data_IF_539839700587
#
_entry.id   IF_539839700587
#
_cell.length_a   1.000
_cell.length_b   1.000
_cell.length_c   1.000
_cell.angle_alpha   90.00
_cell.angle_beta   90.00
_cell.angle_gamma   90.00
#
_symmetry.space_group_name_H-M   'P 1'
#
loop_
_entity.id
_entity.type
_entity.pdbx_description
1 polymer ?
#
# COMPACT_ATOMS: atom_id res chain seq x y z
N UNK A 1 1.98 -18.11 20.14
CA UNK A 1 1.95 -17.76 21.03
C UNK A 1 2.41 -16.23 20.99
N UNK A 2 3.71 -16.23 21.10
CA UNK A 2 4.61 -15.11 21.72
C UNK A 2 4.85 -13.75 20.46
N UNK A 3 4.87 -14.32 19.17
CA UNK A 3 4.80 -13.55 17.76
C UNK A 3 3.41 -12.98 17.29
N UNK A 4 1.86 -13.94 17.59
CA UNK A 4 0.84 -13.21 17.32
C UNK A 4 0.48 -12.22 18.58
N UNK A 5 1.00 -12.28 19.68
CA UNK A 5 1.12 -11.03 20.52
C UNK A 5 1.76 -9.94 20.61
N UNK A 6 2.82 -10.41 20.38
CA UNK A 6 3.70 -9.43 19.60
C UNK A 6 3.74 -8.14 18.59
N UNK A 7 2.72 -9.40 17.47
CA UNK A 7 2.40 -8.50 16.18
C UNK A 7 0.71 -7.52 15.91
N UNK A 8 0.34 -7.80 17.30
CA UNK A 8 -1.60 -7.24 17.41
C UNK A 8 -0.52 -6.02 18.53
N UNK A 9 0.36 -6.32 19.69
CA UNK A 9 1.07 -5.39 20.05
C UNK A 9 1.62 -4.26 19.24
N UNK A 10 2.07 -4.48 18.19
CA UNK A 10 2.99 -3.79 17.25
C UNK A 10 1.79 -2.85 16.43
N UNK A 11 0.73 -3.65 15.85
CA UNK A 11 -0.58 -2.67 14.88
C UNK A 11 -1.18 -1.40 16.36
N UNK A 12 -1.04 -1.98 17.38
CA UNK A 12 -1.77 -1.25 18.36
C UNK A 12 -1.24 0.14 18.48
N UNK A 13 0.07 -0.12 18.82
CA UNK A 13 1.08 0.89 19.22
C UNK A 13 1.13 1.63 17.69
N UNK A 14 1.35 1.19 16.38
CA UNK A 14 1.34 2.03 15.11
C UNK A 14 0.05 2.61 14.70
N UNK A 15 -1.01 1.86 15.34
CA UNK A 15 -2.65 2.51 15.35
C UNK A 15 -2.36 3.62 16.14
N UNK A 16 -2.38 3.61 17.45
CA UNK A 16 -2.33 4.74 18.58
C UNK A 16 -1.46 5.35 18.14
N UNK A 17 -0.28 5.54 17.94
CA UNK A 17 0.89 6.52 17.34
C UNK A 17 0.32 7.23 16.16
N UNK A 18 -0.20 7.08 15.29
CA UNK A 18 -0.60 7.32 13.95
C UNK A 18 -1.99 7.95 14.24
N UNK A 19 -2.99 7.87 15.46
CA UNK A 19 -4.11 8.34 15.60
C UNK A 19 -3.72 9.56 16.57
N UNK A 20 -2.40 9.73 17.14
CA UNK A 20 -2.67 10.55 18.05
C UNK A 20 -1.52 11.74 17.56
N UNK A 21 -0.59 11.16 16.44
CA UNK A 21 -0.30 12.38 15.25
C UNK A 21 -1.01 12.98 14.69
N UNK A 22 -1.76 12.26 14.53
CA UNK A 22 -2.88 13.09 13.69
C UNK A 22 -4.17 13.98 14.04
N UNK A 23 -4.33 13.38 15.57
CA UNK A 23 -5.02 14.49 16.18
C UNK A 23 -6.75 14.55 15.72
N UNK A 24 -7.22 13.26 15.45
CA UNK A 24 -8.20 12.99 14.74
C UNK A 24 -10.08 13.80 16.20
N UNK A 25 -9.39 13.45 17.36
CA UNK A 25 -9.95 14.05 18.71
C UNK A 25 -10.29 15.55 18.50
N UNK A 26 -9.46 16.61 17.57
CA UNK A 26 -9.81 18.08 17.88
C UNK A 26 -11.15 17.86 17.14
N UNK A 27 -12.64 18.35 17.62
CA UNK A 27 -13.32 18.47 17.00
C UNK A 27 -13.93 19.98 16.84
N UNK A 28 -13.35 19.89 14.92
CA UNK A 28 -13.85 21.24 14.36
C UNK A 28 -14.98 21.76 14.48
N UNK A 29 -16.02 21.14 14.63
CA UNK A 29 -17.70 21.41 14.55
C UNK A 29 -18.09 22.19 15.86
N UNK A 30 -16.77 22.27 17.03
CA UNK A 30 -17.44 23.01 18.47
C UNK A 30 -17.29 23.82 18.32
N UNK A 31 -16.28 24.98 17.23
CA UNK A 31 -16.04 25.97 17.26
C UNK A 31 -17.19 27.14 16.92
N UNK A 32 -18.54 27.28 17.37
CA UNK A 32 -19.31 28.09 17.26
C UNK A 32 -18.54 29.61 18.58
N UNK A 33 -18.44 30.81 17.45
CA UNK A 33 -18.75 32.23 17.34
C UNK A 33 -17.50 32.36 17.48
N UNK A 34 -16.57 32.78 16.25
CA UNK A 34 -16.54 34.74 15.83
C UNK A 34 -16.67 34.44 14.32
N UNK A 35 -17.44 35.87 14.33
CA UNK A 35 -17.07 36.15 12.76
C UNK A 35 -15.80 36.71 12.77
N UNK A 36 -14.73 37.18 11.56
CA UNK A 36 -13.95 38.09 11.12
C UNK A 36 -12.66 37.48 11.97
N UNK A 37 -11.70 36.68 11.37
CA UNK A 37 -10.47 35.82 10.88
C UNK A 37 -10.21 35.75 9.25
N UNK A 38 -11.09 36.03 8.50
CA UNK A 38 -10.26 36.13 6.74
C UNK A 38 -8.91 35.94 7.08
N UNK A 39 -7.96 35.28 7.67
CA UNK A 39 -6.59 35.07 7.34
C UNK A 39 -5.66 34.38 8.02
N UNK A 40 -6.12 33.53 8.73
CA UNK A 40 -4.93 32.14 8.77
C UNK A 40 -6.42 31.11 8.77
N UNK A 41 -6.26 30.32 7.62
CA UNK A 41 -6.96 29.13 7.10
C UNK A 41 -6.70 28.07 7.87
N UNK A 42 -7.77 27.46 9.19
CA UNK A 42 -6.80 26.11 9.40
C UNK A 42 -7.08 25.18 8.55
N UNK A 43 -6.08 24.35 8.41
CA UNK A 43 -5.59 22.88 7.31
C UNK A 43 -6.61 22.90 7.13
N UNK A 44 -7.21 23.00 5.95
CA UNK A 44 -8.74 22.61 5.02
C UNK A 44 -8.75 21.32 5.29
N UNK A 45 -10.00 21.02 6.13
CA UNK A 45 -10.06 19.37 6.28
C UNK A 45 -10.48 18.71 4.87
N UNK A 46 -9.18 18.20 4.38
CA UNK A 46 -9.11 17.51 2.98
C UNK A 46 -9.71 16.44 2.95
N UNK A 47 -11.14 16.09 3.02
CA UNK A 47 -11.90 14.50 3.01
C UNK A 47 -11.36 13.99 2.27
N UNK A 48 -10.86 13.72 1.40
CA UNK A 48 -10.24 12.57 0.80
C UNK A 48 -8.72 11.86 1.48
N UNK A 49 -8.33 13.12 2.12
CA UNK A 49 -6.90 12.35 3.37
C UNK A 49 -7.89 11.61 4.09
N UNK A 50 -8.45 11.95 4.94
CA UNK A 50 -9.75 11.15 6.08
C UNK A 50 -9.84 9.77 5.33
N UNK A 51 -10.94 9.87 3.70
CA UNK A 51 -11.39 8.83 3.43
C UNK A 51 -9.69 7.79 2.93
N UNK A 52 -8.75 8.28 2.62
CA UNK A 52 -7.48 7.71 2.00
C UNK A 52 -7.33 6.59 3.82
N UNK A 53 -7.07 7.53 4.51
CA UNK A 53 -7.03 6.91 5.95
C UNK A 53 -8.09 5.14 6.41
N UNK A 54 -9.23 6.20 6.55
CA UNK A 54 -10.06 5.05 7.11
C UNK A 54 -10.37 3.73 5.65
N UNK A 55 -9.93 3.95 4.57
CA UNK A 55 -9.88 2.92 3.61
C UNK A 55 -8.40 1.99 4.06
N UNK A 56 -7.47 2.74 4.33
CA UNK A 56 -5.77 1.92 4.76
C UNK A 56 -6.20 1.37 6.15
N UNK A 57 -6.96 1.84 6.91
CA UNK A 57 -7.02 0.73 7.84
C UNK A 57 -8.57 -0.10 7.99
N UNK A 58 -9.22 -0.27 6.72
CA UNK A 58 -9.87 -1.49 6.62
C UNK A 58 -9.08 -2.77 6.00
N UNK A 59 -8.15 -1.87 5.01
CA UNK A 59 -7.17 -2.52 4.87
C UNK A 59 -5.94 -3.44 5.68
N UNK A 60 -5.95 -2.90 6.25
CA UNK A 60 -4.76 -3.25 7.58
C UNK A 60 -5.80 -4.57 8.37
N UNK A 61 -6.95 -3.82 8.86
CA UNK A 61 -7.72 -5.44 9.27
C UNK A 61 -7.59 -6.45 8.42
N UNK A 62 -7.88 -5.96 7.18
CA UNK A 62 -8.26 -7.36 6.31
C UNK A 62 -6.74 -7.90 6.09
N UNK A 63 -5.40 -7.52 5.99
CA UNK A 63 -4.68 -8.46 5.63
C UNK A 63 -4.12 -8.88 7.42
N UNK A 64 -4.66 -8.28 8.84
CA UNK A 64 -4.22 -9.05 9.56
C UNK A 64 -4.68 -10.12 9.94
N UNK A 65 -6.40 -10.29 9.66
CA UNK A 65 -7.09 -11.46 9.64
C UNK A 65 -6.36 -12.92 8.65
N UNK A 66 -6.32 -12.48 7.39
CA UNK A 66 -5.29 -13.19 6.66
C UNK A 66 -4.18 -13.89 7.63
N UNK A 67 -3.17 -12.98 8.02
CA UNK A 67 -1.99 -13.54 8.88
C UNK A 67 -2.46 -14.01 9.75
N UNK A 68 -3.42 -13.53 10.61
CA UNK A 68 -3.90 -14.19 11.82
C UNK A 68 -4.22 -15.87 11.06
N UNK A 69 -4.85 -16.10 10.83
CA UNK A 69 -5.67 -17.03 10.05
C UNK A 69 -4.34 -18.28 9.05
N UNK A 70 -3.57 -17.87 8.80
CA UNK A 70 -2.06 -18.16 8.25
C UNK A 70 -1.61 -18.94 9.36
N UNK A 71 -1.69 -18.23 10.29
CA UNK A 71 -0.56 -18.68 11.46
C UNK A 71 -1.33 -19.94 12.18
N UNK A 72 -2.60 -19.57 12.25
CA UNK A 72 -3.65 -20.93 12.38
C UNK A 72 -3.45 -22.47 12.14
N UNK A 73 -3.69 -22.17 10.44
CA UNK A 73 -3.57 -23.03 9.39
C UNK A 73 -2.19 -23.93 9.55
N UNK A 74 -1.28 -23.03 10.05
CA UNK A 74 0.31 -23.78 9.53
C UNK A 74 0.43 -24.79 11.08
N UNK A 75 -0.56 -24.80 11.95
CA UNK A 75 0.02 -25.26 12.99
C UNK A 75 -1.12 -26.84 12.99
N UNK A 76 -1.60 -26.91 11.93
CA UNK A 76 -2.79 -28.03 11.90
C UNK A 76 -0.96 -29.50 10.34
N UNK A 77 -1.43 -30.57 11.22
CA UNK A 77 -0.51 -31.99 10.43
C UNK A 77 -0.31 -31.73 8.77
N UNK A 78 -1.65 -31.19 7.85
CA UNK A 78 -1.67 -31.03 6.46
C UNK A 78 -0.66 -29.81 6.11
N UNK A 79 -0.17 -28.76 6.85
CA UNK A 79 0.57 -28.02 6.05
C UNK A 79 2.37 -28.57 5.62
N UNK A 80 2.33 -28.22 4.41
CA UNK A 80 3.50 -28.72 3.71
C UNK A 80 4.14 -26.97 3.24
N UNK A 81 4.99 -26.63 3.60
CA UNK A 81 6.11 -25.44 3.42
C UNK A 81 5.95 -25.59 1.89
N UNK A 82 5.50 -23.87 1.22
CA UNK A 82 6.13 -23.82 -0.20
C UNK A 82 7.21 -23.30 -0.57
N UNK A 83 7.98 -24.45 -1.55
CA UNK A 83 8.97 -23.87 -2.12
C UNK A 83 8.99 -22.49 -2.27
N UNK A 84 10.00 -21.47 -1.59
CA UNK A 84 10.22 -19.66 -2.67
C UNK A 84 10.54 -19.73 -3.59
N UNK A 85 9.91 -19.14 -4.82
CA UNK A 85 10.12 -18.87 -5.94
C UNK A 85 11.20 -17.50 -5.85
N UNK A 86 13.09 -17.94 -6.49
CA UNK A 86 13.63 -16.71 -6.03
C UNK A 86 13.50 -15.29 -6.60
N UNK A 87 12.53 -15.46 -7.51
CA UNK A 87 11.80 -14.19 -8.84
C UNK A 87 10.66 -13.36 -7.65
N UNK A 88 10.36 -13.76 -6.27
CA UNK A 88 9.97 -12.75 -5.45
C UNK A 88 10.92 -11.71 -5.24
N UNK A 89 12.28 -12.16 -4.83
CA UNK A 89 13.10 -11.18 -4.57
C UNK A 89 13.35 -10.25 -5.58
N UNK A 90 13.22 -10.63 -6.81
CA UNK A 90 13.12 -9.30 -8.06
C UNK A 90 11.87 -8.44 -7.50
N UNK A 91 11.19 -9.33 -7.97
CA UNK A 91 9.71 -8.53 -7.93
C UNK A 91 9.64 -7.36 -6.08
N UNK A 92 10.55 -7.98 -5.14
CA UNK A 92 10.52 -6.85 -4.29
C UNK A 92 11.26 -6.29 -4.12
N UNK A 93 12.03 -6.00 -4.88
CA UNK A 93 13.27 -4.56 -5.92
C UNK A 93 12.48 -3.75 -6.42
N UNK A 94 11.42 -4.62 -7.78
CA UNK A 94 10.41 -3.66 -7.92
C UNK A 94 9.50 -2.84 -7.43
N UNK A 95 9.21 -3.44 -6.10
CA UNK A 95 7.86 -2.34 -5.84
C UNK A 95 9.02 -1.64 -4.96
N UNK A 96 9.89 -1.91 -4.34
CA UNK A 96 10.74 -0.46 -3.34
C UNK A 96 11.16 0.39 -4.72
N UNK A 97 11.96 0.12 -5.73
CA UNK A 97 12.06 1.26 -6.92
C UNK A 97 10.70 2.09 -7.28
N UNK A 98 9.79 1.72 -7.33
CA UNK A 98 8.32 2.15 -7.40
C UNK A 98 8.32 2.71 -6.37
N UNK A 99 8.12 2.65 -5.05
CA UNK A 99 7.77 3.18 -3.79
C UNK A 99 8.96 4.97 -3.66
N UNK A 100 10.11 4.82 -4.46
CA UNK A 100 11.15 5.48 -4.26
C UNK A 100 10.80 7.04 -5.47
N UNK A 101 10.68 5.87 -6.86
CA UNK A 101 10.27 6.85 -7.82
C UNK A 101 8.41 7.72 -7.57
N UNK A 102 7.81 6.91 -6.68
CA UNK A 102 6.76 8.12 -6.14
C UNK A 102 7.20 9.00 -5.30
N UNK A 103 8.16 8.36 -4.63
CA UNK A 103 8.92 9.83 -3.99
C UNK A 103 9.22 11.02 -3.82
N UNK A 104 10.40 10.40 -5.45
CA UNK A 104 11.11 11.55 -6.11
C UNK A 104 9.54 12.70 -6.74
N UNK A 105 8.60 11.67 -7.21
CA UNK A 105 7.54 12.56 -7.81
C UNK A 105 7.13 13.34 -7.02
N UNK A 106 6.65 13.08 -5.70
CA UNK A 106 5.96 14.14 -4.77
C UNK A 106 7.16 14.98 -4.34
N UNK A 107 8.32 14.95 -4.48
CA UNK A 107 9.41 15.83 -3.99
C UNK A 107 9.80 16.89 -5.16
N UNK A 108 9.75 16.18 -6.66
CA UNK A 108 9.77 16.99 -7.83
C UNK A 108 8.00 18.40 -7.51
N UNK A 109 7.29 17.60 -7.62
CA UNK A 109 6.09 18.37 -7.68
C UNK A 109 5.78 19.65 -6.51
N UNK A 110 6.48 19.23 -5.29
CA UNK A 110 6.84 20.42 -4.60
C UNK A 110 7.44 21.32 -4.40
N UNK A 111 8.54 20.90 -5.23
CA UNK A 111 9.08 22.14 -5.92
C UNK A 111 9.04 22.86 -7.51
N UNK A 112 7.85 21.95 -8.13
CA UNK A 112 7.27 22.84 -9.40
C UNK A 112 8.09 22.19 -10.69
N UNK A 113 8.78 21.39 -10.31
CA UNK A 113 9.19 21.01 -11.43
C UNK A 113 8.44 19.84 -12.29
N UNK A 114 7.70 20.40 -13.33
CA UNK A 114 6.97 19.57 -14.19
C UNK A 114 7.16 18.24 -15.24
N UNK A 115 8.56 18.79 -15.42
CA UNK A 115 9.16 17.58 -16.29
C UNK A 115 9.79 16.47 -15.37
N UNK A 116 10.35 16.79 -14.44
CA UNK A 116 11.21 15.36 -13.05
C UNK A 116 9.67 14.98 -12.62
N UNK A 117 8.74 15.58 -12.29
CA UNK A 117 7.31 14.91 -11.90
C UNK A 117 6.98 14.15 -13.38
N UNK A 118 6.54 14.09 -14.52
CA UNK A 118 6.00 13.96 -15.51
C UNK A 118 7.40 12.04 -15.80
N UNK A 119 8.28 12.18 -15.44
CA UNK A 119 9.09 11.09 -15.30
C UNK A 119 9.35 10.24 -14.27
N UNK A 120 9.23 10.76 -13.00
CA UNK A 120 9.10 10.29 -11.72
C UNK A 120 7.68 9.34 -11.43
N UNK A 121 6.53 10.29 -12.46
CA UNK A 121 5.05 9.51 -12.28
C UNK A 121 5.90 7.67 -13.43
N UNK A 122 5.98 8.14 -14.58
CA UNK A 122 6.42 6.95 -15.29
C UNK A 122 7.24 6.20 -14.59
N UNK A 123 7.98 6.59 -14.44
CA UNK A 123 9.42 5.46 -13.61
C UNK A 123 7.93 4.68 -12.57
N UNK A 124 7.66 5.21 -11.66
CA UNK A 124 6.74 4.73 -10.65
C UNK A 124 5.60 3.67 -11.42
N UNK A 125 4.93 3.98 -12.55
CA UNK A 125 3.97 3.30 -12.92
C UNK A 125 4.54 1.75 -13.88
N UNK A 126 5.70 2.10 -14.49
CA UNK A 126 6.95 1.23 -15.08
C UNK A 126 7.17 0.12 -14.06
N UNK A 127 7.77 0.63 -13.04
CA UNK A 127 7.78 -0.41 -11.32
C UNK A 127 6.84 -1.30 -10.87
N UNK A 128 5.89 -0.22 -10.74
CA UNK A 128 4.91 -1.58 -10.46
C UNK A 128 4.01 -1.91 -11.47
N UNK A 129 3.75 -1.63 -12.63
CA UNK A 129 3.65 -2.73 -13.69
C UNK A 129 4.37 -3.96 -13.43
N UNK A 130 5.71 -3.47 -13.55
CA UNK A 130 7.00 -4.80 -13.61
C UNK A 130 6.44 -5.61 -12.63
N UNK A 131 6.53 -5.33 -11.22
CA UNK A 131 5.47 -5.95 -10.44
C UNK A 131 4.94 -7.38 -10.49
N UNK A 132 3.79 -6.10 -11.14
CA UNK A 132 2.32 -7.14 -11.69
C UNK A 132 2.51 -8.12 -12.53
N UNK A 133 3.61 -7.96 -13.44
CA UNK A 133 3.94 -8.84 -14.31
C UNK A 133 4.71 -10.38 -14.25
N UNK A 134 5.69 -9.75 -13.00
CA UNK A 134 6.37 -10.39 -12.39
C UNK A 134 5.72 -11.75 -11.75
N UNK A 135 4.76 -10.91 -10.66
CA UNK A 135 4.05 -11.94 -9.69
C UNK A 135 2.55 -12.85 -10.78
N UNK A 136 2.63 -12.09 -11.72
CA UNK A 136 1.79 -13.35 -12.38
C UNK A 136 2.63 -14.64 -13.23
N UNK A 137 3.65 -13.99 -13.14
CA UNK A 137 4.69 -14.75 -13.64
C UNK A 137 5.37 -15.61 -12.79
N UNK A 138 5.17 -15.34 -11.12
CA UNK A 138 5.47 -16.60 -10.66
C UNK A 138 4.40 -17.39 -10.33
N UNK A 139 3.11 -17.00 -10.39
CA UNK A 139 1.85 -17.70 -10.34
C UNK A 139 1.64 -18.78 -11.56
N UNK A 140 2.34 -18.31 -12.62
CA UNK A 140 2.41 -19.49 -13.65
C UNK A 140 3.72 -20.40 -13.40
N UNK A 141 4.85 -19.66 -12.71
CA UNK A 141 5.95 -20.61 -12.86
C UNK A 141 5.13 -22.00 -11.54
N UNK A 142 4.62 -21.45 -11.11
CA UNK A 142 4.32 -22.61 -9.72
C UNK A 142 3.22 -23.44 -10.00
N UNK A 143 1.94 -22.93 -10.89
CA UNK A 143 0.50 -23.80 -11.65
C UNK A 143 2.24 -24.60 -12.62
N UNK A 144 2.94 -24.56 -13.31
CA UNK A 144 3.89 -25.58 -13.96
C UNK A 144 4.90 -26.58 -13.15
N UNK A 145 4.59 -26.02 -12.17
CA UNK A 145 5.05 -27.13 -11.22
C UNK A 145 4.55 -27.68 -10.63
N UNK A 146 3.52 -27.83 -10.47
CA UNK A 146 2.20 -28.68 -10.44
C UNK A 146 1.44 -27.98 -8.90
N UNK A 147 1.71 -27.24 -8.34
CA UNK A 147 1.31 -26.25 -6.89
C UNK A 147 0.03 -25.52 -7.39
N UNK A 148 -0.90 -25.98 -7.59
CA UNK A 148 -2.62 -25.46 -8.22
C UNK A 148 -2.82 -25.38 -6.53
N UNK A 149 -3.66 -23.98 -6.51
CA UNK A 149 -4.60 -23.85 -5.10
C UNK A 149 -5.25 -24.37 -4.01
N UNK A 150 -5.50 -25.74 -4.90
CA UNK A 150 -5.98 -27.14 -4.23
C UNK A 150 -4.83 -28.09 -3.96
N UNK A 151 -3.50 -27.57 -4.09
CA UNK A 151 -2.77 -28.61 -3.71
C UNK A 151 -1.82 -28.68 -2.12
N UNK A 152 -2.47 -28.00 -1.68
CA UNK A 152 -2.76 -27.40 0.00
C UNK A 152 -2.75 -26.19 0.51
N UNK A 153 -2.98 -26.09 1.50
CA UNK A 153 -3.03 -24.80 2.34
C UNK A 153 -2.15 -23.43 2.39
N UNK A 154 -1.30 -24.23 2.32
CA UNK A 154 0.01 -23.06 2.45
C UNK A 154 0.29 -22.41 0.61
N UNK A 155 -0.06 -23.56 -0.42
CA UNK A 155 -0.24 -22.62 -1.54
C UNK A 155 -1.86 -22.18 -1.96
N UNK A 156 -2.89 -22.49 -1.01
CA UNK A 156 -3.75 -21.70 -1.31
C UNK A 156 -3.61 -19.97 -0.56
N UNK A 157 -3.18 -19.98 0.74
CA UNK A 157 -3.07 -18.86 1.38
C UNK A 157 -2.08 -17.96 0.04
N UNK A 158 -0.89 -18.36 -0.24
CA UNK A 158 0.31 -17.73 -1.01
C UNK A 158 -0.72 -16.96 -2.28
N UNK A 159 -1.52 -17.74 -2.66
CA UNK A 159 -2.83 -17.14 -4.30
C UNK A 159 -3.43 -16.09 -3.43
N UNK A 160 -3.90 -16.60 -2.37
CA UNK A 160 -5.04 -15.20 -1.81
C UNK A 160 -4.35 -14.14 -1.51
N UNK A 161 -3.26 -14.61 -0.81
CA UNK A 161 -2.65 -12.96 -0.10
C UNK A 161 -1.96 -12.18 -1.25
N UNK A 162 -1.35 -12.71 -1.98
CA UNK A 162 -0.58 -12.56 -2.93
C UNK A 162 -1.70 -11.44 -4.12
N UNK A 163 -2.80 -12.59 -4.49
CA UNK A 163 -3.97 -11.99 -5.28
C UNK A 163 -4.40 -10.52 -4.69
N UNK A 164 -5.08 -10.60 -3.55
CA UNK A 164 -5.48 -9.58 -2.80
C UNK A 164 -4.43 -8.05 -2.82
N UNK A 165 -3.50 -8.18 -2.55
CA UNK A 165 -2.02 -7.18 -2.49
C UNK A 165 -2.42 -7.09 -3.68
N UNK A 166 -2.15 -7.51 -4.99
CA UNK A 166 -2.68 -7.06 -6.55
C UNK A 166 -3.43 -6.51 -6.76
N UNK A 167 -4.76 -6.95 -6.08
CA UNK A 167 -6.07 -6.17 -7.00
C UNK A 167 -5.60 -4.48 -5.94
N UNK A 168 -5.47 -4.30 -4.56
CA UNK A 168 -5.07 -3.16 -4.13
C UNK A 168 -3.80 -2.25 -5.13
N UNK A 169 -3.04 -2.81 -5.63
CA UNK A 169 -2.56 -2.32 -6.47
C UNK A 169 -2.38 -1.88 -7.77
N UNK A 170 -3.79 -2.74 -8.12
CA UNK A 170 -4.40 -2.23 -9.49
C UNK A 170 -5.30 -0.69 -9.24
N UNK A 171 -6.00 -1.10 -7.61
CA UNK A 171 -6.60 0.19 -7.22
C UNK A 171 -6.00 1.57 -7.02
N UNK A 172 -4.97 1.13 -7.08
CA UNK A 172 -3.57 1.67 -6.68
C UNK A 172 -3.42 2.52 -8.49
N UNK A 173 -3.00 1.73 -9.03
CA UNK A 173 -2.33 2.04 -10.29
C UNK A 173 -4.29 3.09 -11.33
N UNK A 174 -4.97 3.13 -11.01
CA UNK A 174 -6.27 3.19 -11.25
C UNK A 174 -6.13 4.57 -10.51
N UNK A 175 -6.01 5.02 -10.01
CA UNK A 175 -5.57 6.45 -9.05
C UNK A 175 -4.77 7.33 -10.02
N UNK A 176 -3.65 6.24 -9.75
CA UNK A 176 -2.20 6.93 -10.47
C UNK A 176 -2.45 7.26 -11.85
N UNK A 177 -3.00 6.67 -12.71
CA UNK A 177 -3.66 6.90 -13.92
C UNK A 177 -4.51 8.40 -14.34
N UNK A 178 -4.86 8.04 -13.16
CA UNK A 178 -5.98 9.65 -13.49
C UNK A 178 -5.19 10.48 -13.09
N UNK A 179 -4.11 10.27 -12.01
CA UNK A 179 -3.63 11.20 -11.83
C UNK A 179 -2.28 12.03 -12.87
N UNK A 180 -2.14 10.68 -13.20
CA UNK A 180 -0.92 11.03 -14.37
C UNK A 180 -1.94 11.89 -15.39
N UNK A 181 -2.86 11.39 -15.97
CA UNK A 181 -3.88 12.12 -17.29
C UNK A 181 -4.15 13.36 -17.10
N UNK A 182 -4.94 13.47 -15.66
CA UNK A 182 -4.47 15.02 -15.55
C UNK A 182 -3.65 15.91 -15.42
N UNK A 183 -2.67 15.63 -15.07
CA UNK A 183 -1.19 16.51 -15.30
C UNK A 183 -0.91 16.31 -17.04
N UNK A 184 -1.14 15.52 -17.85
CA UNK A 184 -0.74 15.74 -19.26
C UNK A 184 -1.73 16.36 -19.60
N UNK A 185 -3.17 16.94 -19.35
CA UNK A 185 -3.90 17.82 -19.18
C UNK A 185 -4.22 19.09 -19.03
N UNK A 186 -2.31 19.56 -19.19
CA UNK A 186 -2.26 21.15 -18.85
C UNK A 186 -3.23 21.97 -17.21
N UNK A 187 -3.40 20.76 -16.41
CA UNK A 187 -4.15 21.21 -15.19
C UNK A 187 -2.72 21.83 -14.15
N UNK A 188 -3.13 22.55 -13.74
CA UNK A 188 -1.84 23.52 -12.46
C UNK A 188 -0.73 21.87 -12.15
N UNK A 189 0.21 22.28 -11.89
CA UNK A 189 0.49 21.32 -10.82
C UNK A 189 0.64 21.34 -9.47
N UNK A 190 0.21 22.62 -8.85
CA UNK A 190 -0.06 22.93 -7.40
C UNK A 190 -1.56 22.23 -7.55
N UNK A 191 -2.44 22.26 -8.04
CA UNK A 191 -3.91 21.32 -7.88
C UNK A 191 -3.48 19.76 -7.92
N UNK A 192 -2.61 19.63 -8.16
CA UNK A 192 -1.75 18.22 -8.62
C UNK A 192 -1.58 17.67 -7.34
N UNK A 193 -0.99 18.11 -7.17
CA UNK A 193 0.37 17.69 -5.52
C UNK A 193 -0.28 17.22 -4.48
N UNK A 194 -1.72 17.74 -3.96
CA UNK A 194 -2.04 17.27 -3.09
C UNK A 194 -2.50 15.41 -3.59
N UNK A 195 -2.82 15.31 -4.70
CA UNK A 195 -3.18 14.11 -5.38
C UNK A 195 -1.95 13.08 -5.48
N UNK A 196 -0.84 13.52 -5.90
CA UNK A 196 0.52 13.00 -6.10
C UNK A 196 1.07 12.45 -4.29
N UNK A 197 0.75 13.18 -3.26
CA UNK A 197 0.74 13.04 -2.34
C UNK A 197 0.13 12.09 -1.89
N UNK A 198 -1.36 11.71 -2.02
CA UNK A 198 -1.97 10.51 -1.31
C UNK A 198 -1.76 9.44 -2.08
N UNK A 199 -1.13 9.60 -3.02
CA UNK A 199 -0.33 8.18 -4.09
C UNK A 199 0.73 7.90 -3.71
N UNK A 200 1.45 9.08 -3.14
CA UNK A 200 3.34 8.30 -2.48
C UNK A 200 2.47 7.69 -1.28
N UNK A 201 1.22 8.19 0.04
CA UNK A 201 0.90 7.70 1.28
C UNK A 201 0.55 6.11 0.42
N UNK A 202 0.24 6.02 -0.61
CA UNK A 202 -1.04 4.63 -1.03
C UNK A 202 0.20 3.98 -0.84
N UNK A 203 1.22 4.07 -1.65
CA UNK A 203 2.80 3.51 -2.16
C UNK A 203 3.10 2.70 -1.15
N UNK A 204 3.59 4.09 -0.10
CA UNK A 204 4.74 3.03 1.01
C UNK A 204 3.67 2.21 1.80
N UNK A 205 2.69 2.82 1.63
CA UNK A 205 1.91 1.59 2.53
C UNK A 205 1.54 0.39 1.90
N UNK A 206 1.07 0.13 0.54
CA UNK A 206 1.26 -1.18 0.20
C UNK A 206 2.85 -1.98 0.12
N UNK A 207 3.85 -1.26 -0.28
CA UNK A 207 5.24 -1.26 0.06
C UNK A 207 5.35 -2.40 1.49
N UNK A 208 5.04 -1.64 2.28
CA UNK A 208 4.65 -1.53 3.70
C UNK A 208 3.94 -3.43 4.16
N UNK A 209 2.85 -3.62 3.54
CA UNK A 209 1.75 -4.12 3.94
C UNK A 209 2.70 -5.62 2.66
N UNK A 210 3.34 -5.15 1.43
CA UNK A 210 4.07 -6.47 1.11
C UNK A 210 5.37 -7.47 1.37
N UNK A 211 6.23 -5.89 2.16
CA UNK A 211 7.47 -6.34 3.48
C UNK A 211 6.85 -7.62 4.37
N UNK A 212 5.95 -7.59 4.66
CA UNK A 212 4.91 -8.36 5.77
C UNK A 212 4.32 -9.30 5.56
N UNK A 213 3.83 -9.15 4.09
CA UNK A 213 3.64 -10.73 3.66
C UNK A 213 4.36 -11.45 3.32
N UNK A 214 6.02 -10.97 2.56
CA UNK A 214 6.68 -11.36 1.88
C UNK A 214 7.80 -11.71 3.44
N UNK A 215 8.00 -11.65 4.73
CA UNK A 215 8.09 -11.86 5.58
C UNK A 215 7.25 -13.22 5.99
N UNK A 216 6.18 -13.09 6.07
CA UNK A 216 5.35 -14.12 6.63
C UNK A 216 5.80 -15.55 5.90
N UNK A 217 5.92 -15.41 4.35
CA UNK A 217 6.19 -15.92 3.63
C UNK A 217 7.62 -17.09 3.85
N UNK A 218 8.50 -15.94 4.25
CA UNK A 218 9.86 -16.35 4.35
C UNK A 218 10.22 -17.43 5.64
N UNK A 219 9.38 -17.09 6.72
CA UNK A 219 9.05 -17.67 7.65
C UNK A 219 8.68 -19.21 7.88
N UNK A 220 8.20 -19.74 6.77
CA UNK A 220 7.57 -21.21 7.00
C UNK A 220 8.08 -21.76 5.07
#
# INVERSE_FOLDING_TARGET
MTIIVSFVVLTVIVSYWWLWTHRITEKPWLVEGMPEARSAAPQSYQPSRTGLVVFLAVVTSLFSLFVSAYFMRMQLDDWSPLAEPNLLWMNTCMLILGSIAIQWASYCSAKGELINTRYALLATGFFTSSFIFGQLWVWQALVSNGSYIRSGPAVAFFYVITGLHMLHLLGGLWVWCRTTFKLWSHIDLLEITPSIQLCRTYWHYLLLVWVALFGLLLST
#
